data_IF_212437553791
#
_entry.id   IF_212437553791
#
_cell.length_a   1.000
_cell.length_b   1.000
_cell.length_c   1.000
_cell.angle_alpha   90.00
_cell.angle_beta   90.00
_cell.angle_gamma   90.00
#
_symmetry.space_group_name_H-M   'P 1'
#
loop_
_entity.id
_entity.type
_entity.pdbx_description
1 polymer ?
#
# COMPACT_ATOMS: atom_id res chain seq x y z
N UNK A 1 2.70 8.65 6.72
CA UNK A 1 2.24 7.20 7.12
C UNK A 1 0.79 6.91 6.49
N UNK A 2 0.36 6.14 5.84
CA UNK A 2 -0.98 5.93 5.10
C UNK A 2 -1.72 4.65 5.58
N UNK A 3 -3.02 4.91 5.82
CA UNK A 3 -4.17 3.65 5.74
C UNK A 3 -4.73 3.52 5.06
N UNK A 4 -5.29 2.11 4.86
CA UNK A 4 -6.16 1.46 3.97
C UNK A 4 -7.97 1.88 4.17
N UNK A 5 -8.66 2.49 2.92
CA UNK A 5 -9.97 2.69 3.36
C UNK A 5 -10.73 1.77 2.79
N UNK A 6 -10.58 0.95 1.96
CA UNK A 6 -10.98 0.19 1.10
C UNK A 6 -11.36 -1.46 2.25
N UNK A 7 -12.01 -2.08 1.74
CA UNK A 7 -12.38 -3.34 3.10
C UNK A 7 -10.94 -4.19 2.42
N UNK A 8 -11.07 -4.73 1.09
CA UNK A 8 -9.84 -5.23 0.25
C UNK A 8 -9.17 -4.24 -1.05
N UNK A 9 -7.60 -4.28 -0.31
CA UNK A 9 -7.12 -3.45 -1.81
C UNK A 9 -5.92 -4.58 -2.13
N UNK A 10 -5.72 -5.07 -3.58
CA UNK A 10 -4.46 -5.73 -4.22
C UNK A 10 -3.14 -4.78 -3.97
N UNK A 11 -2.04 -5.68 -3.72
CA UNK A 11 -0.47 -4.92 -3.77
C UNK A 11 -0.38 -5.28 -5.59
N UNK A 12 0.15 -4.27 -6.39
CA UNK A 12 0.53 -4.72 -7.59
C UNK A 12 1.72 -4.43 -7.78
N UNK A 13 2.59 -4.78 -8.86
CA UNK A 13 3.91 -5.58 -9.29
C UNK A 13 4.47 -4.21 -9.86
N UNK A 14 3.75 -3.37 -10.59
CA UNK A 14 3.72 -2.03 -11.14
C UNK A 14 3.17 -0.75 -10.86
N UNK A 15 3.93 0.30 -11.69
CA UNK A 15 3.38 1.80 -10.72
C UNK A 15 1.76 2.04 -11.54
N UNK A 16 1.70 0.98 -12.62
CA UNK A 16 -0.23 1.52 -12.78
C UNK A 16 -1.05 0.54 -12.35
N UNK A 17 -0.90 -0.12 -11.12
CA UNK A 17 -2.00 -0.89 -10.83
C UNK A 17 -2.37 -1.92 -12.19
N UNK A 18 -1.61 -2.89 -12.79
CA UNK A 18 -2.08 -3.65 -13.89
C UNK A 18 -1.67 -4.92 -12.84
N UNK A 19 -0.63 -5.46 -12.70
CA UNK A 19 -0.57 -6.96 -12.68
C UNK A 19 -0.77 -7.07 -10.85
N UNK A 20 -1.65 -7.54 -10.22
CA UNK A 20 -2.05 -7.74 -9.21
C UNK A 20 -1.37 -8.86 -8.35
N UNK A 21 -0.85 -8.58 -7.26
CA UNK A 21 0.16 -9.53 -6.35
C UNK A 21 -0.90 -10.58 -5.75
N UNK A 22 -0.24 -11.89 -5.28
CA UNK A 22 -1.00 -12.69 -4.03
C UNK A 22 -0.98 -11.74 -2.67
N UNK A 23 -1.14 -10.87 -2.66
CA UNK A 23 -0.99 -9.69 -1.09
C UNK A 23 -2.32 -8.96 -1.01
N UNK A 24 -2.77 -8.62 -0.20
CA UNK A 24 -3.75 -7.81 -0.02
C UNK A 24 -3.78 -6.80 1.38
N UNK A 25 -3.97 -6.11 1.28
CA UNK A 25 -4.82 -5.03 2.68
C UNK A 25 -5.96 -5.08 2.51
N UNK A 26 -6.35 -4.85 4.12
CA UNK A 26 -7.41 -4.86 4.95
C UNK A 26 -7.92 -3.33 5.09
N UNK A 27 -8.83 -3.11 5.19
CA UNK A 27 -9.27 -1.92 5.45
C UNK A 27 -8.78 -1.60 7.17
N UNK A 28 -8.02 -0.19 7.71
CA UNK A 28 -7.70 0.18 8.84
C UNK A 28 -5.82 -0.24 8.69
N UNK A 29 -5.58 -0.92 8.06
CA UNK A 29 -3.95 -1.48 7.53
C UNK A 29 -3.31 -0.31 7.59
N UNK A 30 -2.07 -0.02 8.11
CA UNK A 30 -1.16 1.08 7.82
C UNK A 30 0.02 0.76 7.37
N UNK A 31 0.74 1.38 6.88
CA UNK A 31 2.17 1.40 6.46
C UNK A 31 2.62 2.73 5.88
N UNK A 32 3.99 2.61 5.64
CA UNK A 32 4.70 3.94 5.13
C UNK A 32 4.76 3.62 3.64
N UNK A 33 4.37 4.91 3.06
CA UNK A 33 4.75 5.16 1.61
C UNK A 33 5.68 6.00 1.19
N UNK A 34 6.80 4.81 0.47
CA UNK A 34 8.27 5.22 0.06
C UNK A 34 8.34 5.79 -1.01
N UNK A 35 7.41 6.01 -2.26
CA UNK A 35 7.50 6.59 -3.20
C UNK A 35 6.35 6.98 -3.47
N UNK A 36 6.34 7.50 -4.31
CA UNK A 36 5.06 7.96 -4.82
C UNK A 36 4.97 8.50 -6.65
N UNK A 37 3.64 8.12 -6.95
CA UNK A 37 3.28 9.00 -8.64
C UNK A 37 2.08 9.54 -8.57
N UNK A 38 1.64 10.00 -9.89
CA UNK A 38 0.20 10.88 -9.62
C UNK A 38 -0.78 9.78 -8.90
N UNK A 39 -0.72 9.05 -9.21
CA UNK A 39 -2.19 8.37 -8.90
C UNK A 39 -2.21 6.95 -8.00
N UNK A 40 -0.74 6.56 -8.19
CA UNK A 40 -0.70 5.36 -7.06
C UNK A 40 0.59 5.73 -5.89
N UNK A 41 0.83 5.05 -4.92
CA UNK A 41 1.92 4.93 -4.00
C UNK A 41 2.89 3.41 -4.33
N UNK A 42 3.72 3.54 -3.47
CA UNK A 42 4.67 2.17 -3.82
C UNK A 42 5.31 2.11 -2.23
N UNK A 43 4.95 0.52 -1.84
CA UNK A 43 5.59 0.58 -0.47
C UNK A 43 6.32 -0.61 -0.26
N UNK A 44 7.40 -0.76 0.54
CA UNK A 44 7.83 -2.02 1.32
C UNK A 44 8.33 -2.18 2.77
N UNK A 45 7.76 -3.79 2.85
CA UNK A 45 7.89 -3.87 4.46
C UNK A 45 8.04 -5.44 4.67
N UNK A 46 8.68 -5.80 5.93
CA UNK A 46 8.51 -7.32 6.23
C UNK A 46 7.16 -7.96 6.45
N UNK A 47 6.47 -8.79 6.04
CA UNK A 47 5.24 -9.54 6.82
C UNK A 47 6.02 -10.12 7.88
N UNK A 48 4.76 -10.77 8.79
CA UNK A 48 5.09 -11.32 9.95
C UNK A 48 5.70 -12.87 9.51
N UNK A 49 5.99 -13.05 7.91
CA UNK A 49 6.54 -14.28 8.05
C UNK A 49 8.03 -14.62 7.87
N UNK A 50 8.21 -12.84 7.40
CA UNK A 50 9.56 -12.73 7.44
C UNK A 50 10.12 -12.79 6.43
N UNK A 51 8.90 -12.59 4.77
CA UNK A 51 9.00 -11.93 3.81
C UNK A 51 9.01 -10.83 3.11
N UNK A 52 9.98 -10.34 2.50
CA UNK A 52 10.14 -9.05 1.86
C UNK A 52 9.08 -8.98 0.67
N UNK A 53 8.01 -7.71 1.18
CA UNK A 53 6.97 -7.43 0.52
C UNK A 53 7.15 -6.43 -0.21
N UNK A 54 6.71 -6.21 -1.13
CA UNK A 54 6.83 -4.90 -1.64
C UNK A 54 5.92 -4.53 -3.28
N UNK A 55 5.36 -3.26 -3.37
CA UNK A 55 4.59 -3.01 -4.76
C UNK A 55 3.50 -1.67 -4.63
N UNK A 56 2.88 -1.48 -5.43
CA UNK A 56 1.91 -0.43 -5.60
C UNK A 56 0.67 -0.47 -5.33
N UNK A 57 0.25 0.56 -5.10
CA UNK A 57 -1.05 0.86 -4.46
C UNK A 57 -1.79 1.61 -5.15
N UNK A 58 -3.34 1.98 -5.61
CA UNK A 58 -3.78 3.57 -6.02
C UNK A 58 -4.24 3.99 -4.59
N UNK A 59 -3.84 5.49 -4.77
CA UNK A 59 -4.09 6.23 -4.04
C UNK A 59 -5.54 6.82 -3.49
N UNK A 60 -6.56 6.04 -4.33
CA UNK A 60 -8.01 6.17 -4.02
C UNK A 60 -8.36 5.04 -2.83
N UNK A 61 -7.47 4.29 -2.76
CA UNK A 61 -7.52 2.89 -1.61
C UNK A 61 -7.48 3.59 -0.15
N UNK A 62 -6.54 4.60 -0.11
CA UNK A 62 -5.77 5.04 0.77
C UNK A 62 -6.12 6.29 1.40
N UNK A 63 -5.75 6.63 2.66
CA UNK A 63 -5.97 8.15 2.94
C UNK A 63 -4.69 8.41 4.22
N UNK A 64 -3.96 9.57 3.60
CA UNK A 64 -2.70 9.96 4.46
C UNK A 64 -3.40 10.53 5.73
N UNK A 65 -2.52 9.75 6.73
CA UNK A 65 -2.59 10.28 8.31
C UNK A 65 -1.35 11.25 8.77
N UNK A 66 -1.92 12.23 8.97
CA UNK A 66 -0.86 12.86 9.65
C UNK A 66 -0.03 12.60 10.79
N UNK A 67 1.29 12.26 10.80
CA UNK A 67 1.69 11.97 12.31
C UNK A 67 1.36 12.91 13.74
N UNK A 68 0.45 12.31 14.57
CA UNK A 68 0.58 13.34 15.54
C UNK A 68 2.16 13.82 16.47
N UNK A 69 2.30 15.21 16.17
CA UNK A 69 3.32 15.37 17.02
C UNK A 69 3.19 15.24 18.71
#
# INVERSE_FOLDING_TARGET
TVEVIKNKVSLYKDENCHYPKPFFFKKGDRFLSIAENKDNIYTEFIDAKNNFVYGWLPKTTIKTIPEKE
#
